data_IF_187427639413
#
_entry.id   IF_187427639413
#
_cell.length_a   1.000
_cell.length_b   1.000
_cell.length_c   1.000
_cell.angle_alpha   90.00
_cell.angle_beta   90.00
_cell.angle_gamma   90.00
#
_symmetry.space_group_name_H-M   'P 1'
#
loop_
_entity.id
_entity.type
_entity.pdbx_description
1 polymer ?
#
# COMPACT_ATOMS: atom_id res chain seq x y z
N UNK A 1 -9.35 -19.92 -14.67
CA UNK A 1 -9.77 -18.66 -14.31
C UNK A 1 -8.67 -18.08 -13.22
N UNK A 2 -7.90 -17.30 -13.42
CA UNK A 2 -7.22 -16.16 -12.56
C UNK A 2 -7.77 -14.66 -11.91
N UNK A 3 -8.44 -14.84 -10.47
CA UNK A 3 -9.44 -13.49 -10.23
C UNK A 3 -7.72 -12.88 -9.64
N UNK A 4 -7.13 -11.71 -9.96
CA UNK A 4 -6.55 -10.47 -8.89
C UNK A 4 -7.81 -9.68 -8.91
N UNK A 5 -7.54 -9.27 -7.93
CA UNK A 5 -8.50 -8.29 -6.56
C UNK A 5 -7.34 -7.40 -5.56
N UNK A 6 -7.50 -6.14 -6.07
CA UNK A 6 -6.52 -5.49 -5.33
C UNK A 6 -7.50 -4.39 -4.44
N UNK A 7 -7.22 -4.08 -3.27
CA UNK A 7 -8.45 -3.15 -2.52
C UNK A 7 -7.09 -2.21 -2.29
N UNK A 8 -7.77 -0.63 -2.13
CA UNK A 8 -7.08 0.49 -1.96
C UNK A 8 -8.44 1.41 -1.24
N UNK A 9 -7.33 2.21 -0.30
CA UNK A 9 -8.38 3.51 0.20
C UNK A 9 -8.37 4.58 -0.74
N UNK A 10 -6.84 4.82 -1.10
CA UNK A 10 -6.99 6.11 -1.42
C UNK A 10 -6.66 5.64 -3.24
N UNK A 11 -7.66 6.91 -3.91
CA UNK A 11 -7.50 6.71 -5.26
C UNK A 11 -5.88 6.87 -5.53
N UNK A 12 -5.53 6.12 -6.30
CA UNK A 12 -4.46 6.40 -7.57
C UNK A 12 -4.09 5.58 -8.48
N UNK A 13 -4.05 6.29 -9.78
CA UNK A 13 -3.94 4.66 -11.12
C UNK A 13 -2.41 3.82 -11.23
N UNK A 14 -1.62 4.36 -10.08
CA UNK A 14 -0.41 3.40 -9.68
C UNK A 14 -0.88 2.20 -10.00
N UNK A 15 -1.95 1.85 -9.51
CA UNK A 15 -2.48 0.65 -9.07
C UNK A 15 -2.58 -0.55 -10.07
N UNK A 16 -2.37 0.38 -11.70
CA UNK A 16 -2.58 -0.21 -12.66
C UNK A 16 -1.12 -1.41 -13.07
N UNK A 17 -0.05 -0.86 -12.17
CA UNK A 17 1.16 -1.21 -12.44
C UNK A 17 1.14 -2.09 -11.86
N UNK A 18 0.59 -1.90 -10.48
CA UNK A 18 1.14 -3.15 -9.10
C UNK A 18 -0.07 -4.22 -9.92
N UNK A 19 -1.03 -4.38 -10.57
CA UNK A 19 -1.79 -4.85 -11.16
C UNK A 19 -0.90 -6.10 -12.11
N UNK A 20 0.04 -5.18 -12.90
CA UNK A 20 0.92 -5.98 -13.56
C UNK A 20 1.93 -6.59 -13.04
N UNK A 21 2.42 -6.29 -12.07
CA UNK A 21 3.37 -6.67 -11.41
C UNK A 21 3.19 -7.98 -10.82
N UNK A 22 1.48 -8.31 -9.61
CA UNK A 22 1.38 -9.05 -9.31
C UNK A 22 0.65 -10.48 -10.15
N UNK A 23 -0.08 -9.73 -11.61
CA UNK A 23 -0.15 -10.63 -12.30
C UNK A 23 0.93 -11.73 -13.03
N UNK A 24 1.63 -10.92 -13.45
CA UNK A 24 3.50 -11.17 -13.44
C UNK A 24 3.85 -12.43 -12.81
N UNK A 25 4.14 -12.38 -11.64
CA UNK A 25 4.32 -12.79 -10.33
C UNK A 25 3.50 -14.32 -10.20
N UNK A 26 1.79 -14.13 -10.02
CA UNK A 26 0.85 -14.85 -10.04
C UNK A 26 1.31 -15.89 -11.10
N UNK A 27 1.32 -15.72 -12.61
CA UNK A 27 1.91 -16.89 -14.05
C UNK A 27 3.01 -17.25 -13.19
N UNK A 28 3.73 -16.55 -12.71
CA UNK A 28 4.98 -17.17 -12.48
C UNK A 28 5.00 -18.40 -11.81
N UNK A 29 4.25 -18.24 -10.33
CA UNK A 29 4.26 -19.43 -9.60
C UNK A 29 3.45 -20.42 -10.06
N UNK A 30 2.16 -19.83 -11.07
CA UNK A 30 1.22 -20.96 -11.56
C UNK A 30 1.92 -21.74 -12.45
N UNK A 31 3.55 -21.62 -13.16
CA UNK A 31 4.02 -22.23 -14.20
C UNK A 31 4.75 -23.02 -13.56
N UNK A 32 5.19 -22.59 -12.28
CA UNK A 32 6.08 -23.44 -11.17
C UNK A 32 5.25 -24.70 -11.09
N UNK A 33 3.98 -24.56 -10.05
CA UNK A 33 3.14 -25.18 -9.53
C UNK A 33 2.95 -26.52 -10.31
N UNK A 34 2.46 -26.45 -11.84
CA UNK A 34 2.58 -26.92 -12.76
C UNK A 34 3.21 -27.20 -13.43
N UNK A 35 4.50 -26.95 -13.33
CA UNK A 35 5.44 -28.09 -14.16
C UNK A 35 5.75 -27.48 -15.44
N UNK A 36 4.82 -26.61 -16.06
CA UNK A 36 5.32 -26.07 -17.28
C UNK A 36 6.54 -24.92 -17.56
N UNK A 37 7.47 -25.59 -18.19
CA UNK A 37 8.43 -24.91 -19.31
C UNK A 37 8.21 -23.70 -20.34
N UNK A 38 8.84 -22.66 -20.14
CA UNK A 38 8.64 -21.71 -21.27
C UNK A 38 9.41 -21.83 -22.14
N UNK A 39 10.06 -22.71 -22.20
CA UNK A 39 11.57 -22.70 -22.63
C UNK A 39 11.13 -23.87 -24.07
N UNK A 40 9.89 -24.67 -23.88
CA UNK A 40 9.40 -25.76 -24.85
C UNK A 40 8.86 -25.92 -25.68
N UNK A 41 9.08 -26.21 -27.27
CA UNK A 41 7.91 -25.54 -27.99
C UNK A 41 6.58 -25.89 -27.55
N UNK A 42 6.04 -27.02 -26.80
CA UNK A 42 4.48 -26.77 -26.71
C UNK A 42 4.10 -25.71 -25.43
N UNK A 43 3.17 -25.38 -26.48
CA UNK A 43 2.20 -24.08 -25.71
C UNK A 43 2.02 -24.27 -24.68
N UNK A 44 2.24 -23.12 -23.31
CA UNK A 44 1.80 -23.98 -22.00
C UNK A 44 0.37 -23.45 -22.34
N UNK A 45 -0.67 -23.87 -20.78
CA UNK A 45 -2.02 -23.88 -20.63
C UNK A 45 -2.07 -22.26 -19.53
N UNK A 46 -2.61 -21.51 -19.37
CA UNK A 46 -2.77 -20.34 -18.43
C UNK A 46 -3.83 -20.06 -18.25
N UNK A 47 -4.41 -20.01 -17.40
CA UNK A 47 -5.75 -19.46 -16.86
C UNK A 47 -6.13 -18.07 -17.26
N UNK A 48 -7.11 -17.58 -17.66
CA UNK A 48 -7.17 -16.21 -18.38
C UNK A 48 -7.87 -15.20 -16.57
N UNK A 49 -7.11 -14.35 -17.15
CA UNK A 49 -6.91 -13.17 -15.79
C UNK A 49 -8.35 -12.47 -16.13
N UNK A 50 -8.91 -12.22 -14.70
CA UNK A 50 -9.86 -10.89 -14.27
C UNK A 50 -9.17 -10.02 -13.60
N UNK A 51 -8.96 -8.63 -13.95
CA UNK A 51 -8.64 -7.87 -12.85
C UNK A 51 -9.59 -7.19 -12.52
N UNK A 52 -9.42 -6.92 -11.11
CA UNK A 52 -10.41 -5.52 -10.25
C UNK A 52 -9.49 -5.25 -9.21
N UNK A 53 -10.17 -4.08 -9.19
CA UNK A 53 -9.74 -2.68 -7.79
C UNK A 53 -11.40 -2.29 -7.03
N UNK A 54 -11.23 -2.79 -5.94
CA UNK A 54 -12.07 -2.74 -4.97
C UNK A 54 -11.67 -1.21 -4.15
N UNK A 55 -12.50 0.05 -4.48
CA UNK A 55 -12.04 1.27 -3.84
C UNK A 55 -13.06 1.12 -2.78
N UNK A 56 -12.27 1.24 -1.94
CA UNK A 56 -12.67 1.32 -0.23
C UNK A 56 -12.89 2.60 0.38
N UNK A 57 -12.51 3.95 -0.15
CA UNK A 57 -12.45 5.11 0.45
C UNK A 57 -13.56 5.71 0.04
N UNK A 58 -13.47 7.23 0.87
CA UNK A 58 -14.66 7.87 0.77
C UNK A 58 -15.08 8.86 -0.42
N UNK A 59 -13.41 9.03 -1.29
CA UNK A 59 -13.78 9.74 -2.71
C UNK A 59 -14.52 9.56 -3.22
N UNK A 60 -15.53 10.90 -4.34
CA UNK A 60 -16.63 10.81 -4.70
C UNK A 60 -15.93 9.57 -6.27
N UNK A 61 -16.94 8.86 -6.39
CA UNK A 61 -17.11 7.76 -7.70
C UNK A 61 -16.17 8.35 -9.01
N UNK A 62 -15.38 6.98 -8.91
CA UNK A 62 -14.32 7.41 -10.21
C UNK A 62 -14.21 6.27 -11.49
N UNK A 63 -13.79 6.35 -12.18
CA UNK A 63 -14.35 5.61 -13.36
C UNK A 63 -14.82 4.24 -13.33
N UNK A 64 -15.34 3.28 -14.31
CA UNK A 64 -15.73 2.04 -13.66
C UNK A 64 -14.94 1.09 -14.59
N UNK A 65 -13.88 1.55 -15.00
CA UNK A 65 -12.83 1.19 -15.82
C UNK A 65 -12.03 1.90 -16.08
N UNK A 66 -10.42 1.58 -15.29
CA UNK A 66 -9.04 2.14 -15.69
C UNK A 66 -8.11 1.48 -16.33
N UNK A 67 -7.50 2.18 -17.46
CA UNK A 67 -6.89 1.03 -18.13
C UNK A 67 -5.21 1.82 -18.58
N UNK A 68 -4.41 0.99 -18.81
CA UNK A 68 -2.67 1.31 -18.71
C UNK A 68 -2.42 2.57 -19.93
N UNK A 69 -3.28 2.36 -20.97
CA UNK A 69 -3.12 3.49 -22.06
C UNK A 69 -3.64 4.95 -21.84
N UNK A 70 -4.83 4.74 -21.36
CA UNK A 70 -5.76 5.72 -21.04
C UNK A 70 -4.85 6.60 -19.41
N UNK A 71 -4.66 5.65 -18.94
CA UNK A 71 -3.88 6.46 -17.56
C UNK A 71 -2.51 6.74 -17.40
N UNK A 72 -1.74 6.60 -18.56
CA UNK A 72 -0.61 6.92 -18.51
C UNK A 72 -0.39 6.87 -19.99
N UNK A 73 -0.62 6.67 -21.18
CA UNK A 73 0.08 7.29 -22.21
C UNK A 73 -1.28 7.58 -22.83
N UNK A 74 -2.28 8.78 -22.86
CA UNK A 74 -3.31 9.67 -22.90
C UNK A 74 -3.82 9.07 -24.24
N UNK A 75 -4.25 7.67 -24.01
CA UNK A 75 -5.02 6.94 -24.80
C UNK A 75 -4.27 6.48 -26.07
N UNK A 76 -2.96 6.39 -26.29
CA UNK A 76 -2.35 5.96 -27.41
C UNK A 76 -2.15 4.18 -27.43
N UNK A 77 -2.33 4.29 -28.70
CA UNK A 77 -1.92 2.27 -28.74
C UNK A 77 -0.71 1.73 -28.15
N UNK A 78 -0.54 0.76 -27.61
CA UNK A 78 0.63 -0.06 -26.52
C UNK A 78 0.30 -1.09 -26.89
N UNK A 79 1.19 -1.94 -27.22
CA UNK A 79 1.50 -3.36 -27.32
C UNK A 79 1.02 -4.06 -25.84
N UNK A 80 1.17 -3.10 -24.83
CA UNK A 80 0.74 -4.45 -23.48
C UNK A 80 -0.78 -3.90 -22.70
N UNK A 81 -1.72 -3.62 -22.87
CA UNK A 81 -2.58 -3.15 -22.06
C UNK A 81 -3.68 -3.93 -21.10
N UNK A 82 -3.49 -3.41 -19.95
CA UNK A 82 -3.78 -4.04 -18.45
C UNK A 82 -5.07 -3.13 -18.23
N UNK A 83 -6.35 -3.94 -18.74
CA UNK A 83 -7.58 -3.28 -17.97
C UNK A 83 -8.46 -3.34 -16.78
N UNK A 84 -8.34 -3.13 -15.57
CA UNK A 84 -9.35 -3.55 -14.34
C UNK A 84 -10.56 -3.01 -14.46
N UNK A 85 -11.12 -3.40 -14.01
CA UNK A 85 -12.88 -2.80 -13.75
C UNK A 85 -12.52 -2.76 -12.14
N UNK A 86 -13.59 -1.53 -11.46
CA UNK A 86 -13.21 -0.89 -10.33
C UNK A 86 -14.75 -0.93 -10.00
N UNK A 87 -14.64 -1.58 -8.69
CA UNK A 87 -16.06 -1.85 -7.75
C UNK A 87 -15.93 -0.70 -6.41
N UNK A 88 -17.25 -0.06 -6.46
CA UNK A 88 -17.15 0.83 -5.44
C UNK A 88 -18.59 -0.19 -4.54
N UNK A 89 -18.34 0.54 -3.56
CA UNK A 89 -19.61 0.60 -2.35
C UNK A 89 -20.55 0.73 -3.33
N UNK A 90 -21.92 0.07 -2.92
CA UNK A 90 -23.60 -0.20 -3.89
C UNK A 90 -24.65 -0.52 -3.20
N UNK A 91 -25.63 0.01 -3.29
CA UNK A 91 -26.78 -0.99 -2.36
C UNK A 91 -27.18 -2.20 -2.42
N UNK A 92 -26.21 -2.79 -3.26
CA UNK A 92 -26.46 -4.59 -3.32
C UNK A 92 -25.41 -5.20 -1.94
N UNK A 93 -26.94 -5.77 -1.69
CA UNK A 93 -26.16 -7.21 -0.27
C UNK A 93 -25.64 -8.30 -0.99
N UNK A 94 -23.96 -7.76 -1.47
CA UNK A 94 -23.26 -8.88 -1.49
C UNK A 94 -22.09 -9.34 -0.86
N UNK A 95 -21.82 -10.14 -0.64
CA UNK A 95 -19.44 -9.91 0.13
C UNK A 95 -19.11 -8.64 0.00
N UNK A 96 -18.70 -8.41 -1.26
CA UNK A 96 -17.92 -7.61 -1.68
C UNK A 96 -18.02 -5.69 -0.93
N UNK A 97 -19.65 -5.65 -0.92
CA UNK A 97 -19.82 -4.86 -0.65
C UNK A 97 -20.00 -4.41 0.92
N UNK A 98 -20.09 -5.61 2.05
CA UNK A 98 -20.12 -5.84 3.06
C UNK A 98 -18.34 -5.69 3.28
N UNK A 99 -17.45 -6.01 2.59
CA UNK A 99 -16.02 -5.59 2.85
C UNK A 99 -15.87 -4.37 2.65
N UNK A 100 -16.59 -3.65 1.73
CA UNK A 100 -16.46 -2.67 1.53
C UNK A 100 -16.73 -1.43 2.52
N UNK A 101 -17.29 -1.88 3.09
CA UNK A 101 -18.34 -1.27 5.12
C UNK A 101 -17.52 -1.62 6.04
N UNK A 102 -17.02 -2.73 5.92
CA UNK A 102 -16.14 -3.19 6.80
C UNK A 102 -14.95 -2.22 6.80
N UNK A 103 -14.51 -2.51 5.49
CA UNK A 103 -12.91 -1.16 5.68
C UNK A 103 -13.50 0.31 6.33
N UNK A 104 -13.96 0.40 5.61
CA UNK A 104 -14.36 1.81 5.91
C UNK A 104 -14.76 2.10 7.52
N UNK A 105 -15.53 1.23 8.11
CA UNK A 105 -15.63 1.36 10.11
C UNK A 105 -14.37 0.88 10.51
N UNK A 106 -13.35 0.10 9.29
CA UNK A 106 -12.23 -0.05 10.77
C UNK A 106 -11.23 1.36 10.12
N UNK A 107 -11.43 2.03 9.03
CA UNK A 107 -10.53 3.29 9.07
C UNK A 107 -10.94 4.32 9.79
N UNK A 108 -12.34 4.70 10.48
CA UNK A 108 -12.93 5.24 10.92
C UNK A 108 -12.59 4.83 12.23
N UNK A 109 -12.89 3.90 13.03
CA UNK A 109 -11.75 3.19 14.42
C UNK A 109 -10.54 3.27 14.63
N UNK A 110 -9.65 3.29 13.02
CA UNK A 110 -7.75 3.84 13.48
C UNK A 110 -8.28 5.05 13.84
N UNK A 111 -8.85 6.21 13.04
CA UNK A 111 -9.23 7.49 13.90
C UNK A 111 -9.02 7.76 14.87
N UNK A 112 -10.28 7.08 15.55
CA UNK A 112 -10.70 7.29 16.85
C UNK A 112 -9.75 6.90 17.99
N UNK A 113 -8.81 5.59 17.61
CA UNK A 113 -8.14 4.92 18.43
C UNK A 113 -6.93 4.47 17.89
N UNK A 114 -6.51 4.98 17.55
CA UNK A 114 -5.20 4.90 16.14
C UNK A 114 -4.67 3.46 15.60
N UNK A 115 -3.86 2.81 15.18
CA UNK A 115 -3.45 1.32 15.28
C UNK A 115 -3.41 0.61 16.17
N UNK A 116 -4.34 0.26 16.65
CA UNK A 116 -4.52 -0.74 17.97
C UNK A 116 -5.29 -1.88 17.87
N UNK A 117 -5.10 -2.76 18.69
CA UNK A 117 -6.24 -3.90 18.99
C UNK A 117 -7.83 -3.48 18.78
N UNK A 118 -7.88 -1.92 20.18
CA UNK A 118 -9.11 -2.19 19.95
C UNK A 118 -9.79 -1.43 19.15
N UNK A 119 -8.79 -0.83 18.28
CA UNK A 119 -9.46 -0.29 16.61
C UNK A 119 -10.08 -1.45 15.88
N UNK A 120 -9.66 -2.50 15.92
CA UNK A 120 -9.34 -3.65 15.46
C UNK A 120 -11.11 -4.59 16.42
N UNK A 121 -10.96 -4.52 17.49
CA UNK A 121 -12.01 -5.19 18.10
C UNK A 121 -13.58 -4.52 17.74
N UNK A 122 -13.18 -3.03 18.32
CA UNK A 122 -14.41 -2.45 18.10
C UNK A 122 -15.01 -2.57 16.71
N UNK A 123 -14.39 -2.28 15.27
CA UNK A 123 -14.59 -2.48 14.20
C UNK A 123 -15.45 -4.19 14.10
N UNK A 124 -15.32 -5.18 14.45
CA UNK A 124 -15.73 -6.32 14.41
C UNK A 124 -16.82 -6.34 15.34
N UNK A 125 -17.11 -5.90 16.52
CA UNK A 125 -17.96 -5.23 17.33
C UNK A 125 -19.42 -4.71 16.24
N UNK A 126 -19.04 -3.60 15.80
CA UNK A 126 -19.50 -2.66 15.15
C UNK A 126 -20.53 -3.54 13.69
N UNK A 127 -19.22 -4.21 13.16
CA UNK A 127 -19.64 -4.61 11.73
C UNK A 127 -20.75 -5.77 12.40
N UNK A 128 -20.80 -6.65 13.64
CA UNK A 128 -21.73 -8.03 13.47
C UNK A 128 -22.89 -7.46 14.26
N UNK A 129 -22.54 -5.92 14.76
CA UNK A 129 -23.94 -5.25 14.93
C UNK A 129 -24.90 -4.75 14.09
N UNK A 130 -24.31 -4.26 12.86
CA UNK A 130 -24.78 -4.06 11.80
C UNK A 130 -25.28 -5.30 10.53
N UNK A 131 -25.07 -6.40 10.93
CA UNK A 131 -24.71 -7.81 10.46
C UNK A 131 -23.64 -7.41 8.96
N UNK A 132 -23.07 -6.74 9.36
CA UNK A 132 -21.76 -6.87 8.02
C UNK A 132 -20.65 -7.94 8.14
N UNK A 133 -20.44 -8.86 7.42
CA UNK A 133 -19.95 -10.02 7.60
C UNK A 133 -19.74 -11.05 8.86
N UNK A 134 -21.08 -10.59 9.56
CA UNK A 134 -21.52 -11.23 10.89
C UNK A 134 -21.00 -12.71 10.86
N UNK A 135 -21.59 -13.47 10.06
CA UNK A 135 -20.80 -15.04 10.52
C UNK A 135 -19.63 -15.28 10.02
N UNK A 136 -19.04 -14.24 9.32
CA UNK A 136 -17.23 -14.90 8.43
C UNK A 136 -16.42 -13.94 10.16
N UNK A 137 -16.99 -13.08 10.76
CA UNK A 137 -16.34 -12.27 11.60
C UNK A 137 -16.74 -13.23 13.23
N UNK A 138 -17.56 -13.76 13.11
CA UNK A 138 -18.10 -14.74 14.33
C UNK A 138 -17.13 -16.04 14.45
N UNK A 139 -17.06 -16.63 13.36
CA UNK A 139 -16.36 -17.71 13.19
C UNK A 139 -14.82 -17.57 12.96
N UNK A 140 -14.47 -16.19 12.79
CA UNK A 140 -13.08 -16.31 12.13
C UNK A 140 -11.99 -15.17 13.06
N UNK A 141 -13.07 -14.77 14.29
CA UNK A 141 -12.45 -13.48 14.93
C UNK A 141 -11.24 -13.24 15.15
N UNK A 142 -10.60 -14.70 15.92
CA UNK A 142 -9.15 -14.70 16.33
C UNK A 142 -8.19 -14.32 15.26
N UNK A 143 -8.69 -15.27 13.95
CA UNK A 143 -8.15 -14.83 12.77
C UNK A 143 -7.64 -13.72 12.14
N UNK A 144 -9.21 -12.61 12.07
CA UNK A 144 -8.97 -11.23 11.59
C UNK A 144 -8.33 -10.09 12.60
N UNK A 145 -8.18 -10.25 13.52
CA UNK A 145 -7.96 -9.52 14.35
C UNK A 145 -6.12 -10.31 14.50
N UNK A 146 -5.64 -11.29 14.43
CA UNK A 146 -4.29 -11.92 13.78
C UNK A 146 -3.85 -11.12 12.69
N UNK A 147 -4.69 -11.34 11.56
CA UNK A 147 -4.41 -10.45 10.11
C UNK A 147 -4.13 -8.78 10.45
N UNK A 148 -4.81 -8.66 11.06
CA UNK A 148 -5.26 -6.71 10.93
C UNK A 148 -3.91 -6.65 11.98
N UNK A 149 -4.00 -7.29 12.61
CA UNK A 149 -2.40 -6.79 13.76
C UNK A 149 -1.21 -7.01 13.02
N UNK A 150 -0.77 -7.80 12.03
CA UNK A 150 0.06 -7.74 11.64
C UNK A 150 0.52 -6.91 10.36
N UNK A 151 -1.07 -6.33 9.87
CA UNK A 151 -0.77 -5.17 9.13
C UNK A 151 -0.56 -4.28 9.54
N UNK A 152 -0.59 -3.73 10.95
CA UNK A 152 -0.06 -2.28 11.78
C UNK A 152 1.29 -2.46 12.02
N UNK A 153 1.42 -4.19 12.31
CA UNK A 153 3.07 -4.02 12.82
C UNK A 153 4.05 -3.70 11.50
N UNK A 154 3.58 -4.49 10.16
CA UNK A 154 4.19 -3.80 8.83
C UNK A 154 4.33 -2.47 8.44
N UNK A 155 3.28 -1.84 8.19
CA UNK A 155 3.12 -0.28 8.54
C UNK A 155 3.99 0.41 9.01
N UNK A 156 3.86 0.32 10.39
CA UNK A 156 4.36 0.72 11.86
C UNK A 156 6.22 0.52 11.30
N UNK A 157 6.77 -0.75 10.80
CA UNK A 157 8.22 -0.66 10.22
C UNK A 157 8.38 0.24 9.21
N UNK A 158 7.25 0.05 7.94
CA UNK A 158 7.54 0.80 7.30
C UNK A 158 7.44 2.56 7.46
N UNK A 159 6.62 2.70 8.01
CA UNK A 159 6.76 4.02 8.69
C UNK A 159 8.25 4.51 9.41
N UNK A 160 8.86 3.71 9.94
CA UNK A 160 10.00 4.00 10.48
C UNK A 160 10.70 4.34 9.91
N UNK A 161 10.94 3.12 8.73
CA UNK A 161 11.83 2.53 7.92
C UNK A 161 11.82 4.36 6.86
N UNK A 162 10.97 4.46 6.81
CA UNK A 162 10.95 6.02 5.70
C UNK A 162 11.22 7.43 6.17
N UNK A 163 10.63 7.39 7.88
CA UNK A 163 11.71 8.63 8.37
C UNK A 163 13.24 8.34 8.95
N UNK A 164 13.42 6.85 8.75
CA UNK A 164 15.17 7.15 9.04
C UNK A 164 15.72 7.57 7.56
N UNK A 165 15.36 6.72 6.60
CA UNK A 165 15.73 7.38 4.90
C UNK A 165 15.75 8.61 5.23
N UNK A 166 14.91 9.36 5.32
CA UNK A 166 14.56 10.28 5.14
C UNK A 166 15.54 11.46 5.65
N UNK A 167 15.49 10.72 7.20
CA UNK A 167 16.55 11.51 8.45
C UNK A 167 18.01 11.87 7.81
N UNK A 168 18.39 10.32 7.08
CA UNK A 168 19.32 9.86 6.70
C UNK A 168 20.24 10.91 5.35
N UNK A 169 19.10 11.44 4.48
CA UNK A 169 18.95 12.29 3.81
C UNK A 169 19.31 13.38 3.94
N UNK A 170 18.74 14.34 5.15
CA UNK A 170 18.68 15.37 5.93
C UNK A 170 20.28 15.76 6.01
N UNK A 171 20.78 14.71 6.67
CA UNK A 171 22.21 14.51 7.37
C UNK A 171 23.03 14.61 6.52
N UNK A 172 23.03 14.02 5.00
CA UNK A 172 24.03 14.00 4.28
C UNK A 172 24.03 15.08 3.64
N UNK A 173 22.82 15.57 3.09
CA UNK A 173 22.67 17.46 2.98
C UNK A 173 22.86 18.34 3.42
N UNK A 174 22.79 18.15 4.84
CA UNK A 174 23.72 19.15 5.78
C UNK A 174 25.11 18.97 5.83
N UNK A 175 26.14 17.76 6.00
CA UNK A 175 27.22 17.74 5.94
C UNK A 175 27.93 18.18 4.34
N UNK A 176 27.21 18.21 3.59
CA UNK A 176 27.19 18.59 2.02
C UNK A 176 27.50 19.92 1.93
N UNK A 177 26.50 20.89 2.79
CA UNK A 177 26.14 22.52 2.97
C UNK A 177 27.66 23.23 3.68
N UNK A 178 28.05 22.03 5.15
CA UNK A 178 28.76 22.43 5.97
C UNK A 178 30.11 22.14 5.27
N UNK A 179 30.62 21.34 4.13
CA UNK A 179 31.71 21.37 3.30
C UNK A 179 31.92 21.84 2.27
N UNK A 180 30.71 22.75 2.21
CA UNK A 180 31.24 23.70 1.34
C UNK A 180 30.83 25.38 1.49
N UNK A 181 31.13 25.21 3.19
CA UNK A 181 30.91 26.61 3.79
C UNK A 181 29.52 27.57 3.23
N UNK A 182 29.01 26.72 3.26
CA UNK A 182 27.45 27.65 2.47
C UNK A 182 26.71 27.70 3.78
N UNK A 183 26.80 26.90 4.72
CA UNK A 183 26.29 27.09 6.25
C UNK A 183 27.53 26.92 7.55
N UNK A 184 27.27 27.06 8.47
CA UNK A 184 28.17 27.05 9.80
C UNK A 184 26.89 25.85 10.69
N UNK A 185 27.93 24.96 11.41
CA UNK A 185 27.30 24.12 12.29
C UNK A 185 25.95 24.38 13.06
N UNK A 186 26.15 25.88 13.79
CA UNK A 186 25.32 26.16 14.64
C UNK A 186 23.80 26.88 13.73
N UNK A 187 23.86 26.77 12.79
CA UNK A 187 22.65 27.02 11.66
C UNK A 187 22.53 25.78 11.50
N UNK A 188 22.93 24.59 11.63
CA UNK A 188 22.06 23.43 10.89
C UNK A 188 20.67 23.00 11.45
N UNK A 189 20.16 23.39 13.28
CA UNK A 189 18.98 23.25 13.16
C UNK A 189 17.97 24.35 12.74
N UNK A 190 18.68 25.55 12.14
CA UNK A 190 17.83 26.29 11.44
C UNK A 190 17.29 26.27 9.93
N UNK A 191 18.21 25.17 9.29
CA UNK A 191 17.91 25.09 7.92
C UNK A 191 17.34 23.43 7.78
N UNK A 192 17.55 22.80 8.94
CA UNK A 192 17.11 21.52 8.98
C UNK A 192 16.48 21.03 9.98
N UNK A 193 15.01 21.76 10.42
CA UNK A 193 14.22 21.91 11.82
C UNK A 193 14.15 20.02 12.06
N UNK A 194 13.92 19.26 10.93
CA UNK A 194 13.47 18.04 11.22
C UNK A 194 14.88 17.05 12.00
N UNK A 195 15.81 17.51 12.04
CA UNK A 195 17.38 16.74 12.39
C UNK A 195 17.14 17.31 13.81
N UNK A 196 17.27 15.86 14.91
CA UNK A 196 17.54 15.82 16.16
C UNK A 196 18.73 16.24 16.71
N UNK A 197 18.81 17.09 17.79
CA UNK A 197 20.31 17.36 18.41
C UNK A 197 21.33 16.42 18.62
N UNK A 198 20.56 15.05 18.70
CA UNK A 198 21.54 13.89 18.40
C UNK A 198 22.42 13.94 16.89
N UNK A 199 21.12 14.30 15.85
CA UNK A 199 21.93 13.94 14.50
C UNK A 199 22.74 15.22 14.21
N UNK A 200 22.99 16.59 14.71
CA UNK A 200 23.15 17.22 14.35
C UNK A 200 25.18 17.03 15.21
N UNK A 201 24.66 16.49 16.35
CA UNK A 201 26.18 15.90 17.15
C UNK A 201 26.96 15.00 16.16
N UNK A 202 26.26 14.06 15.75
CA UNK A 202 26.82 13.01 14.52
C UNK A 202 27.05 13.89 13.41
N UNK A 203 26.53 14.75 12.69
CA UNK A 203 27.19 15.40 11.61
C UNK A 203 28.64 16.62 12.05
N UNK A 204 28.51 17.10 13.24
CA UNK A 204 29.61 18.05 13.66
C UNK A 204 30.88 17.01 13.84
N UNK A 205 30.79 15.79 14.28
CA UNK A 205 31.92 14.45 14.63
C UNK A 205 32.33 13.94 13.51
N UNK A 206 31.42 14.25 12.43
CA UNK A 206 31.69 13.44 10.98
C UNK A 206 32.62 14.48 10.41
N UNK A 207 31.99 15.94 10.38
CA UNK A 207 32.45 16.98 9.27
C UNK A 207 34.07 17.45 10.28
N UNK A 208 33.96 16.80 11.68
CA UNK A 208 35.66 17.58 12.15
C UNK A 208 36.66 16.56 11.93
N UNK A 209 36.03 14.77 11.24
CA UNK A 209 36.81 13.70 11.34
C UNK A 209 37.30 13.63 9.74
N UNK A 210 36.72 14.90 9.07
CA UNK A 210 37.49 14.55 7.49
C UNK A 210 38.46 16.51 7.20
N UNK A 211 37.99 17.29 8.23
CA UNK A 211 38.57 18.62 8.27
C UNK A 211 41.01 18.00 8.75
#
# INVERSE_FOLDING_TARGET
>A
MLLLLEAQSSWTVNILIRILLYLAQSYHEYFERTSQSLYKSKKVKMPKPELYVIYTGNKGRKPDTISLSQEFFDGADIDIEIKAKVIYESDKDNIINEYIVFCKVFNEQIKEHGMTKQAVTETIRICKDRNILKQYLSSKEVEVVTIMMSLFDDEQIMRTYEKDIKRETLMEKAILMLKKGKINIDEVSEYFPELLESDIKEIESEVMQLA
#
